data_IF_354667176551
#
_entry.id   IF_354667176551
#
_cell.length_a   1.000
_cell.length_b   1.000
_cell.length_c   1.000
_cell.angle_alpha   90.00
_cell.angle_beta   90.00
_cell.angle_gamma   90.00
#
_symmetry.space_group_name_H-M   'P 1'
#
loop_
_entity.id
_entity.type
_entity.pdbx_description
1 polymer ?
#
# COMPACT_ATOMS: atom_id res chain seq x y z
N UNK A 1 2.26 -29.89 -14.59
CA UNK A 1 2.82 -29.01 -15.50
C UNK A 1 2.74 -27.58 -14.82
N UNK A 2 1.65 -27.23 -14.07
CA UNK A 2 1.33 -25.54 -13.72
C UNK A 2 2.44 -25.33 -12.30
N UNK A 3 2.65 -26.25 -11.64
CA UNK A 3 3.82 -26.04 -10.59
C UNK A 3 5.22 -25.54 -10.97
N UNK A 4 5.62 -26.31 -12.29
CA UNK A 4 6.54 -26.00 -13.27
C UNK A 4 6.60 -24.70 -13.65
N UNK A 5 5.17 -24.55 -14.27
CA UNK A 5 5.28 -23.18 -14.91
C UNK A 5 5.49 -22.16 -14.14
N UNK A 6 4.91 -22.31 -13.08
CA UNK A 6 5.24 -20.83 -11.61
C UNK A 6 6.22 -20.70 -10.98
N UNK A 7 6.96 -22.07 -10.90
CA UNK A 7 8.35 -22.31 -11.01
C UNK A 7 9.65 -21.55 -11.53
N UNK A 8 9.19 -22.10 -12.69
CA UNK A 8 10.27 -21.36 -13.83
C UNK A 8 10.23 -19.70 -14.02
N UNK A 9 8.89 -19.46 -14.34
CA UNK A 9 8.17 -17.77 -13.83
C UNK A 9 8.84 -17.10 -12.78
N UNK A 10 8.68 -17.58 -11.90
CA UNK A 10 9.41 -17.29 -10.26
C UNK A 10 10.59 -17.04 -10.55
N UNK A 11 11.42 -17.97 -10.75
CA UNK A 11 12.99 -18.21 -11.06
C UNK A 11 13.63 -17.28 -12.34
N UNK A 12 12.84 -17.32 -13.29
CA UNK A 12 12.26 -15.97 -14.58
C UNK A 12 13.04 -14.35 -14.09
N UNK A 13 11.71 -14.45 -13.05
CA UNK A 13 11.44 -13.40 -12.59
C UNK A 13 12.62 -13.03 -11.65
N UNK A 14 13.10 -13.61 -10.98
CA UNK A 14 14.31 -13.42 -9.83
C UNK A 14 15.77 -13.13 -10.37
N UNK A 15 15.84 -13.90 -11.54
CA UNK A 15 17.14 -13.68 -11.93
C UNK A 15 16.99 -12.48 -13.49
N UNK A 16 15.77 -12.11 -13.39
CA UNK A 16 15.31 -11.19 -14.49
C UNK A 16 15.72 -9.24 -13.52
N UNK A 17 15.36 -9.59 -11.98
CA UNK A 17 15.76 -8.65 -11.42
C UNK A 17 17.05 -8.86 -10.86
N UNK A 18 18.10 -9.95 -10.54
CA UNK A 18 19.68 -9.63 -10.65
C UNK A 18 20.17 -9.37 -11.80
N UNK A 19 19.79 -8.89 -12.64
CA UNK A 19 20.54 -8.41 -13.95
C UNK A 19 20.50 -7.07 -14.31
N UNK A 20 19.90 -6.11 -13.45
CA UNK A 20 19.98 -4.99 -13.36
C UNK A 20 21.37 -4.54 -12.43
N UNK A 21 22.38 -4.96 -13.13
CA UNK A 21 23.72 -4.39 -12.60
C UNK A 21 23.95 -2.90 -12.66
N UNK A 22 23.08 -1.98 -11.69
CA UNK A 22 23.61 -0.90 -11.43
C UNK A 22 25.44 -0.20 -10.96
N UNK A 23 26.08 -0.24 -11.71
CA UNK A 23 27.03 0.58 -11.08
C UNK A 23 26.98 1.18 -10.22
N UNK A 24 27.72 0.73 -8.79
CA UNK A 24 27.29 1.49 -7.79
C UNK A 24 27.83 2.81 -7.59
N UNK A 25 27.10 3.61 -8.00
CA UNK A 25 27.20 4.80 -7.79
C UNK A 25 26.95 5.23 -6.41
N UNK A 26 27.80 5.88 -5.66
CA UNK A 26 27.51 6.56 -4.07
C UNK A 26 26.64 7.58 -4.01
N UNK A 27 26.45 7.79 -4.82
CA UNK A 27 24.85 9.10 -5.33
C UNK A 27 24.77 9.11 -6.87
N UNK A 28 23.32 10.07 -6.41
CA UNK A 28 23.20 10.67 -8.06
C UNK A 28 22.22 11.65 -7.66
N UNK A 29 21.30 12.32 -8.94
CA UNK A 29 20.56 13.39 -9.11
C UNK A 29 19.34 12.75 -8.77
N UNK A 30 18.23 13.75 -8.17
CA UNK A 30 17.05 12.68 -7.99
C UNK A 30 16.11 14.28 -8.22
N UNK A 31 14.78 14.06 -8.75
CA UNK A 31 13.80 15.13 -8.73
C UNK A 31 12.98 15.12 -7.01
N UNK A 32 13.20 16.49 -6.33
CA UNK A 32 12.49 16.82 -5.28
C UNK A 32 10.91 16.34 -5.12
N UNK A 33 10.41 16.17 -5.97
CA UNK A 33 8.82 15.65 -5.94
C UNK A 33 8.81 15.04 -7.14
N UNK A 34 7.55 14.09 -6.68
CA UNK A 34 7.03 13.07 -7.57
C UNK A 34 5.29 13.28 -7.49
N UNK A 35 4.84 13.03 -8.90
CA UNK A 35 3.15 12.48 -8.80
C UNK A 35 2.81 11.20 -9.23
N UNK A 36 1.96 10.21 -8.71
CA UNK A 36 2.09 8.84 -8.96
C UNK A 36 0.46 8.55 -8.87
N UNK A 37 0.39 7.53 -9.83
CA UNK A 37 -0.73 6.64 -9.29
C UNK A 37 -0.89 5.45 -9.21
N UNK A 38 -1.43 4.60 -8.64
CA UNK A 38 -1.36 3.37 -8.33
C UNK A 38 -2.73 2.82 -8.46
N UNK A 39 -2.67 1.11 -8.25
CA UNK A 39 -4.21 0.38 -7.93
C UNK A 39 -3.90 -0.36 -6.96
N UNK A 40 -4.86 -0.63 -5.85
CA UNK A 40 -5.07 -1.37 -4.59
C UNK A 40 -5.61 -2.55 -5.16
N UNK A 41 -5.29 -3.61 -4.26
CA UNK A 41 -6.67 -5.03 -3.88
C UNK A 41 -6.39 -4.93 -2.64
N UNK A 42 -8.24 -4.35 -2.22
CA UNK A 42 -8.53 -4.74 -0.95
C UNK A 42 -8.89 -5.70 -0.49
N UNK A 43 -8.40 -6.31 0.83
CA UNK A 43 -9.73 -6.92 1.41
C UNK A 43 -9.39 -6.32 3.15
N UNK A 44 -11.01 -6.95 3.44
CA UNK A 44 -11.39 -5.95 4.70
C UNK A 44 -11.19 -7.16 5.86
N UNK A 45 -10.84 -6.98 7.10
CA UNK A 45 -10.93 -7.69 8.16
C UNK A 45 -11.44 -6.63 9.20
N UNK A 46 -12.76 -7.20 9.66
CA UNK A 46 -13.79 -6.76 10.67
C UNK A 46 -15.08 -7.56 11.19
N UNK A 47 -16.21 -7.48 11.76
CA UNK A 47 -16.93 -8.04 12.37
C UNK A 47 -17.68 -9.49 11.27
N UNK A 48 -17.09 -9.18 9.90
CA UNK A 48 -17.49 -10.11 8.81
C UNK A 48 -16.22 -11.29 8.89
N UNK A 49 -16.45 -12.67 8.68
CA UNK A 49 -15.43 -13.68 8.83
C UNK A 49 -15.14 -13.40 7.61
N UNK A 50 -16.19 -13.52 6.20
CA UNK A 50 -15.72 -14.08 4.73
C UNK A 50 -14.79 -13.08 3.98
N UNK A 51 -13.90 -12.82 4.13
CA UNK A 51 -13.07 -11.30 3.12
C UNK A 51 -13.51 -11.67 1.62
N UNK A 52 -13.34 -10.52 1.48
CA UNK A 52 -14.02 -10.38 -0.53
C UNK A 52 -12.46 -9.42 -0.95
N UNK A 53 -12.04 -9.52 -2.27
CA UNK A 53 -11.36 -8.56 -2.50
C UNK A 53 -12.15 -7.88 -3.64
N UNK A 54 -11.77 -6.81 -3.40
CA UNK A 54 -11.75 -5.53 -4.13
C UNK A 54 -10.95 -4.39 -4.22
N UNK A 55 -11.54 -3.53 -5.24
CA UNK A 55 -10.45 -2.44 -5.62
C UNK A 55 -10.35 -1.38 -5.36
N UNK A 56 -9.50 -0.65 -5.63
CA UNK A 56 -9.01 0.94 -5.51
C UNK A 56 -8.05 1.52 -6.12
N UNK A 57 -8.31 3.01 -6.16
CA UNK A 57 -7.24 3.26 -6.76
C UNK A 57 -6.86 5.01 -6.25
N UNK A 58 -5.61 5.34 -6.24
CA UNK A 58 -4.76 5.73 -5.39
C UNK A 58 -3.93 7.29 -5.65
N UNK A 59 -3.93 8.04 -5.86
CA UNK A 59 -3.14 9.04 -6.30
C UNK A 59 -2.39 9.77 -4.98
N UNK A 60 -0.87 10.11 -5.70
CA UNK A 60 -0.50 10.24 -4.73
C UNK A 60 0.82 11.70 -4.83
N UNK A 61 1.45 11.98 -3.95
CA UNK A 61 2.31 13.65 -4.17
C UNK A 61 3.00 12.86 -3.57
N UNK A 62 4.72 13.32 -3.93
CA UNK A 62 5.79 12.74 -2.81
C UNK A 62 6.37 13.81 -2.68
N UNK A 63 7.38 14.60 -1.88
CA UNK A 63 8.13 15.19 -1.57
C UNK A 63 9.33 14.08 -1.20
N UNK A 64 10.74 14.38 -2.14
CA UNK A 64 11.51 13.74 -1.86
C UNK A 64 13.07 14.23 -1.19
N UNK A 65 12.76 14.18 0.45
CA UNK A 65 13.55 14.58 1.41
C UNK A 65 15.04 14.57 0.62
N UNK A 66 15.38 12.77 0.44
CA UNK A 66 15.96 12.38 -0.61
C UNK A 66 16.36 11.08 -1.00
N UNK A 67 16.82 10.68 -2.11
CA UNK A 67 16.34 9.21 -3.06
C UNK A 67 15.67 8.46 -2.12
N UNK A 68 15.75 8.50 -0.75
CA UNK A 68 15.39 7.24 0.27
C UNK A 68 14.49 7.54 1.31
N UNK A 69 14.35 8.89 0.60
CA UNK A 69 13.43 9.17 2.50
C UNK A 69 12.31 10.48 1.68
N UNK A 70 10.99 9.83 1.75
CA UNK A 70 9.77 10.38 1.33
C UNK A 70 8.88 10.85 1.93
N UNK A 71 8.33 11.69 1.66
CA UNK A 71 7.14 12.38 2.31
C UNK A 71 5.82 12.34 1.03
N UNK A 72 5.02 11.55 1.77
CA UNK A 72 3.76 11.26 0.77
C UNK A 72 2.38 11.54 1.22
N UNK A 73 1.59 12.62 0.43
CA UNK A 73 0.35 12.44 0.22
C UNK A 73 -0.52 11.85 -0.52
N UNK A 74 -1.04 10.80 0.00
CA UNK A 74 -2.37 10.16 -0.74
C UNK A 74 -3.68 10.30 -0.13
N UNK A 75 -4.36 10.13 -1.40
CA UNK A 75 -5.91 10.30 -1.90
C UNK A 75 -5.94 8.89 -2.84
N UNK A 76 -6.66 8.10 -1.88
CA UNK A 76 -7.47 7.05 -2.25
C UNK A 76 -8.72 6.76 -2.35
N UNK A 77 -9.69 5.96 -3.45
CA UNK A 77 -10.75 5.76 -3.49
C UNK A 77 -11.22 5.01 -4.17
N UNK A 78 -12.46 3.98 -3.31
CA UNK A 78 -12.19 2.35 -3.91
C UNK A 78 -13.49 2.14 -2.91
N UNK A 79 -13.64 0.53 -2.92
CA UNK A 79 -14.47 -0.28 -2.39
C UNK A 79 -14.13 -1.23 -1.47
N UNK A 80 -14.76 -1.40 -0.08
CA UNK A 80 -14.69 -2.50 0.65
C UNK A 80 -15.76 -3.11 0.73
N UNK A 81 -15.65 -4.48 0.67
CA UNK A 81 -16.81 -5.37 1.36
C UNK A 81 -16.53 -6.80 1.92
N UNK A 82 -17.34 -7.41 2.57
CA UNK A 82 -17.61 -8.66 2.97
C UNK A 82 -18.61 -9.44 3.47
N UNK A 83 -18.14 -10.28 4.62
CA UNK A 83 -19.53 -11.15 4.90
C UNK A 83 -20.11 -12.06 3.47
N UNK A 84 -20.82 -13.10 3.88
CA UNK A 84 -21.15 -14.07 3.41
C UNK A 84 -22.22 -14.83 3.84
N UNK A 85 -23.56 -14.83 3.33
CA UNK A 85 -25.61 -15.10 3.94
C UNK A 85 -24.98 -16.51 4.34
N UNK A 86 -24.14 -17.44 4.02
CA UNK A 86 -24.26 -18.69 4.56
C UNK A 86 -22.97 -19.02 5.21
N UNK A 87 -21.74 -18.61 5.04
CA UNK A 87 -20.27 -18.88 5.86
C UNK A 87 -20.25 -17.99 6.49
N UNK A 88 -20.93 -16.78 6.59
CA UNK A 88 -20.69 -15.81 7.78
C UNK A 88 -21.74 -16.23 9.17
N UNK A 89 -21.13 -16.16 10.35
CA UNK A 89 -22.27 -16.98 11.26
C UNK A 89 -23.10 -16.39 11.58
N UNK A 90 -23.50 -14.71 11.29
CA UNK A 90 -24.66 -14.16 11.42
C UNK A 90 -25.28 -13.95 9.89
N UNK A 91 -24.86 -14.34 9.10
CA UNK A 91 -24.91 -14.05 7.73
C UNK A 91 -24.96 -12.44 7.29
N UNK A 92 -24.16 -11.95 7.48
CA UNK A 92 -23.87 -10.77 7.89
C UNK A 92 -23.21 -10.47 6.33
N UNK A 93 -23.67 -9.11 5.78
CA UNK A 93 -23.11 -8.87 4.42
C UNK A 93 -22.81 -7.48 4.24
N UNK A 94 -21.42 -6.58 3.67
CA UNK A 94 -21.80 -5.63 3.45
C UNK A 94 -20.87 -5.47 2.37
N UNK A 95 -20.85 -3.72 1.46
CA UNK A 95 -20.02 -3.27 0.59
C UNK A 95 -20.13 -1.76 1.27
N UNK A 96 -19.28 -1.34 0.52
CA UNK A 96 -18.82 0.18 1.17
C UNK A 96 -18.02 0.57 0.22
N UNK A 97 -18.41 2.43 -0.37
CA UNK A 97 -17.38 2.95 -0.76
C UNK A 97 -16.44 3.71 -0.07
N UNK A 98 -15.46 3.86 -0.25
CA UNK A 98 -15.06 4.38 0.68
C UNK A 98 -13.79 5.29 -0.13
N UNK A 99 -13.25 6.65 0.72
CA UNK A 99 -12.50 7.45 0.35
C UNK A 99 -11.27 8.48 1.57
N UNK A 100 -10.21 7.74 1.10
CA UNK A 100 -9.17 8.27 2.08
C UNK A 100 -8.16 9.64 1.76
N UNK A 101 -8.12 10.45 2.81
CA UNK A 101 -6.84 11.13 2.69
C UNK A 101 -5.57 10.90 3.97
N UNK A 102 -4.35 10.56 3.43
CA UNK A 102 -3.40 10.22 4.13
C UNK A 102 -1.81 10.88 3.91
N UNK A 103 -1.04 11.31 4.93
CA UNK A 103 0.19 11.83 5.18
C UNK A 103 1.14 10.00 5.66
N UNK A 104 1.95 10.03 4.58
CA UNK A 104 2.70 8.94 5.37
C UNK A 104 4.79 9.13 4.78
N UNK A 105 5.06 9.01 5.50
CA UNK A 105 6.85 8.60 5.98
C UNK A 105 7.48 7.33 5.10
N UNK A 106 7.83 7.65 4.05
CA UNK A 106 8.50 6.51 3.59
C UNK A 106 9.89 6.38 3.89
N UNK A 107 10.94 5.36 4.00
CA UNK A 107 12.10 5.25 4.81
C UNK A 107 12.51 3.99 3.76
N UNK A 108 13.20 4.32 2.53
CA UNK A 108 13.93 3.18 2.15
C UNK A 108 15.31 2.89 2.55
N UNK A 109 16.03 1.36 2.38
CA UNK A 109 17.02 0.96 2.85
C UNK A 109 18.23 1.27 2.74
N UNK A 110 18.23 2.06 1.38
CA UNK A 110 19.20 2.76 0.76
C UNK A 110 20.34 4.12 2.15
N UNK A 111 18.86 4.48 2.58
CA UNK A 111 19.49 5.50 3.61
C UNK A 111 20.40 4.88 4.91
N UNK A 112 19.61 3.45 5.00
CA UNK A 112 20.79 3.29 5.90
C UNK A 112 21.67 2.33 5.93
N UNK A 113 22.07 1.08 4.82
CA UNK A 113 23.00 0.46 4.49
C UNK A 113 23.63 1.50 3.31
N UNK A 114 25.04 0.38 3.13
CA UNK A 114 26.26 1.21 2.52
C UNK A 114 26.01 0.35 0.99
N UNK A 115 25.73 0.55 0.14
CA UNK A 115 25.53 -0.02 -1.36
C UNK A 115 26.13 -0.44 -2.48
N UNK A 116 27.42 0.60 -1.98
CA UNK A 116 28.64 0.86 -3.13
C UNK A 116 29.29 -0.31 -3.54
N UNK A 117 29.68 -1.22 -2.42
CA UNK A 117 30.33 -1.97 -2.49
C UNK A 117 30.11 -3.87 -3.05
N UNK A 118 28.50 -3.83 -2.69
CA UNK A 118 28.02 -5.31 -2.63
C UNK A 118 26.73 -4.94 -3.87
N UNK A 119 26.52 -5.93 -4.43
CA UNK A 119 25.66 -6.18 -5.24
C UNK A 119 23.92 -6.79 -4.56
N UNK A 120 24.11 -7.38 -3.62
CA UNK A 120 22.88 -7.44 -3.22
C UNK A 120 22.58 -6.19 -2.09
N UNK A 121 22.93 -5.51 -1.27
CA UNK A 121 22.80 -4.39 -0.64
C UNK A 121 22.47 -3.57 -1.30
N UNK A 122 22.86 -2.83 -3.03
CA UNK A 122 22.40 -2.43 -3.95
C UNK A 122 21.17 -2.89 -4.47
N UNK A 123 20.68 -3.90 -4.71
CA UNK A 123 19.44 -4.61 -4.94
C UNK A 123 18.45 -3.96 -3.87
N UNK A 124 19.07 -4.51 -3.00
CA UNK A 124 17.86 -4.24 -1.65
C UNK A 124 17.91 -2.68 -1.44
N UNK A 125 18.19 -1.55 -1.65
CA UNK A 125 18.26 -0.05 -1.32
C UNK A 125 17.52 0.53 -1.47
N UNK A 126 16.51 -0.10 -2.49
CA UNK A 126 15.23 0.49 -2.71
C UNK A 126 13.62 -0.29 -1.65
N UNK A 127 14.45 -1.60 -1.21
CA UNK A 127 13.26 -1.96 -0.04
C UNK A 127 12.64 -0.92 0.88
N UNK A 128 11.15 -0.54 1.29
CA UNK A 128 11.60 0.33 2.14
C UNK A 128 9.97 0.26 3.03
N UNK A 129 10.20 0.67 4.14
CA UNK A 129 8.75 0.72 5.10
C UNK A 129 8.38 2.23 5.27
N UNK A 130 7.26 2.04 5.53
CA UNK A 130 6.82 3.09 5.61
C UNK A 130 5.02 2.98 6.46
N UNK A 131 4.92 4.44 7.23
CA UNK A 131 3.93 4.48 7.97
C UNK A 131 3.52 5.86 7.93
N UNK A 132 2.23 6.31 8.95
CA UNK A 132 1.77 8.12 9.13
C UNK A 132 0.38 7.36 9.78
N UNK A 133 -0.38 8.95 9.10
CA UNK A 133 -1.71 8.80 9.87
C UNK A 133 -2.65 9.31 8.76
N UNK A 134 -4.28 9.01 8.49
CA UNK A 134 -5.12 9.31 8.21
C UNK A 134 -6.11 8.97 8.43
N UNK A 135 -7.29 10.13 7.15
CA UNK A 135 -8.55 9.77 7.41
C UNK A 135 -9.30 9.03 6.23
N UNK A 136 -10.02 7.99 6.62
CA UNK A 136 -11.14 7.17 5.86
C UNK A 136 -12.25 7.43 6.15
N UNK A 137 -13.40 7.73 4.91
CA UNK A 137 -15.01 8.10 5.28
C UNK A 137 -15.30 6.72 4.43
N UNK A 138 -16.35 6.09 5.13
CA UNK A 138 -17.21 5.19 4.17
C UNK A 138 -18.28 5.59 3.96
N UNK A 139 -18.76 4.81 3.30
CA UNK A 139 -20.25 5.12 2.97
C UNK A 139 -20.59 3.38 2.57
N UNK A 140 -21.79 3.21 3.21
CA UNK A 140 -22.19 1.81 3.05
C UNK A 140 -22.77 2.04 1.32
N UNK A 141 -22.72 1.14 0.80
CA UNK A 141 -23.71 0.93 -0.39
C UNK A 141 -24.67 -0.07 -0.02
N UNK A 142 -24.65 -1.42 0.08
CA UNK A 142 -25.10 -2.35 0.55
C UNK A 142 -24.95 -2.82 1.80
N UNK A 143 -26.16 -3.00 2.67
CA UNK A 143 -25.61 -4.28 3.88
C UNK A 143 -26.84 -5.29 4.28
N UNK A 144 -26.53 -6.13 5.03
CA UNK A 144 -27.55 -6.81 5.59
C UNK A 144 -26.83 -7.16 7.26
N UNK A 145 -28.17 -6.18 7.68
CA UNK A 145 -28.21 -5.96 9.47
C UNK A 145 -28.85 -7.36 10.29
N UNK A 146 -29.48 -7.90 9.42
CA UNK A 146 -30.57 -9.06 10.29
C UNK A 146 -29.67 -10.45 9.96
N UNK A 147 -29.77 -11.34 11.28
CA UNK A 147 -29.31 -12.08 10.79
C UNK A 147 -29.90 -13.26 10.26
N UNK A 148 -29.38 -13.96 8.96
CA UNK A 148 -30.15 -15.14 8.52
C UNK A 148 -30.83 -16.36 8.93
N UNK A 149 -29.38 -16.45 9.96
CA UNK A 149 -29.38 -18.12 10.85
C UNK A 149 -30.25 -17.72 12.42
N UNK A 150 -30.29 -16.32 12.75
CA UNK A 150 -31.36 -16.17 14.04
C UNK A 150 -32.09 -15.01 13.35
N UNK A 151 -33.29 -15.34 13.21
CA UNK A 151 -35.07 -14.46 13.19
C UNK A 151 -35.20 -13.68 14.08
N UNK A 152 -35.05 -12.58 13.99
CA UNK A 152 -35.23 -11.05 14.86
C UNK A 152 -34.29 -10.53 15.28
N UNK A 153 -32.77 -11.10 14.84
CA UNK A 153 -31.33 -10.60 15.49
C UNK A 153 -30.82 -9.82 14.79
N UNK A 154 -30.74 -8.34 14.94
CA UNK A 154 -30.19 -7.27 14.36
C UNK A 154 -28.76 -6.52 14.81
N UNK A 155 -27.93 -6.47 14.24
CA UNK A 155 -26.55 -5.90 14.26
C UNK A 155 -26.51 -4.11 13.69
N UNK A 156 -26.15 -3.26 14.86
CA UNK A 156 -26.57 -1.93 15.01
C UNK A 156 -25.18 -1.72 14.11
N UNK A 157 -25.44 -0.08 13.83
CA UNK A 157 -24.17 0.57 13.01
C UNK A 157 -24.42 1.50 11.96
N UNK A 158 -23.82 2.29 11.15
CA UNK A 158 -23.83 3.73 10.23
C UNK A 158 -23.52 3.53 9.33
N UNK A 159 -24.33 4.12 8.69
CA UNK A 159 -23.96 3.73 6.76
C UNK A 159 -22.93 4.75 6.06
N UNK A 160 -22.74 5.95 7.34
CA UNK A 160 -21.38 6.90 7.26
C UNK A 160 -20.73 7.29 7.77
N UNK A 161 -19.56 6.82 7.99
CA UNK A 161 -18.61 6.85 8.63
C UNK A 161 -17.16 7.68 8.66
N UNK A 162 -16.69 8.38 9.84
CA UNK A 162 -15.44 8.70 9.32
C UNK A 162 -14.19 8.29 10.32
N UNK A 163 -13.34 7.91 10.10
CA UNK A 163 -12.29 7.49 11.18
C UNK A 163 -10.92 7.95 10.58
N UNK A 164 -10.22 7.75 11.74
CA UNK A 164 -8.80 7.76 11.61
C UNK A 164 -8.01 6.43 11.50
N UNK A 165 -7.25 6.39 10.57
CA UNK A 165 -6.23 5.07 10.35
C UNK A 165 -4.73 5.51 10.59
N UNK A 166 -4.14 4.20 10.78
CA UNK A 166 -2.53 4.43 10.60
C UNK A 166 -1.83 3.02 9.34
N UNK A 167 -1.88 3.73 8.56
CA UNK A 167 -0.85 2.85 7.34
C UNK A 167 0.00 2.15 7.85
N UNK A 168 0.38 1.00 7.83
CA UNK A 168 1.56 0.46 7.77
C UNK A 168 2.08 0.07 6.38
N UNK A 169 3.31 0.39 5.53
CA UNK A 169 3.57 0.06 4.20
C UNK A 169 4.62 -0.80 4.03
N UNK A 170 5.45 -1.75 3.30
CA UNK A 170 6.24 -2.28 3.23
C UNK A 170 6.23 -2.81 1.66
N UNK A 171 7.49 -2.25 0.68
CA UNK A 171 7.47 -2.95 -0.09
C UNK A 171 8.84 -2.21 -1.31
N UNK A 172 8.40 -1.96 -2.47
CA UNK A 172 10.23 -2.15 -3.09
C UNK A 172 9.55 -1.01 -4.23
N UNK A 173 10.49 -0.32 -4.54
CA UNK A 173 10.20 0.79 -5.80
C UNK A 173 11.52 0.41 -6.59
N UNK A 174 11.23 0.05 -7.91
CA UNK A 174 11.80 0.08 -8.96
C UNK A 174 12.08 1.38 -9.48
N UNK A 175 13.84 1.90 -9.90
CA UNK A 175 13.40 3.24 -10.23
C UNK A 175 14.33 3.30 -11.86
N UNK A 176 13.70 3.76 -12.85
CA UNK A 176 13.99 3.82 -13.86
C UNK A 176 15.13 4.62 -14.24
N UNK A 177 16.30 4.58 -14.36
CA UNK A 177 17.35 6.09 -14.45
C UNK A 177 17.04 6.40 -16.19
N UNK A 178 17.16 8.09 -16.28
CA UNK A 178 17.07 8.48 -17.43
C UNK A 178 18.64 8.67 -18.07
N UNK A 179 18.98 9.26 -19.22
CA UNK A 179 20.26 9.06 -19.34
C UNK A 179 21.17 9.91 -18.84
N UNK A 180 20.99 10.75 -17.79
CA UNK A 180 21.67 11.96 -17.51
C UNK A 180 21.96 11.66 -15.88
N UNK A 181 21.67 9.65 -15.54
CA UNK A 181 21.52 8.59 -14.52
C UNK A 181 20.58 9.50 -13.22
N UNK A 182 19.32 10.17 -13.34
CA UNK A 182 18.28 10.76 -12.50
C UNK A 182 16.88 9.49 -13.01
N UNK A 183 16.08 9.29 -11.75
CA UNK A 183 15.10 8.16 -11.30
C UNK A 183 14.05 9.32 -12.22
N UNK A 184 13.75 9.26 -13.69
CA UNK A 184 12.56 9.62 -13.78
C UNK A 184 11.04 8.86 -13.60
N UNK A 185 11.03 7.54 -13.74
CA UNK A 185 9.94 7.38 -13.77
C UNK A 185 10.55 5.82 -12.52
N UNK A 186 9.40 5.54 -11.67
CA UNK A 186 9.39 4.44 -10.58
C UNK A 186 7.95 3.70 -10.39
N UNK A 187 8.40 2.27 -10.69
CA UNK A 187 7.53 1.55 -10.03
C UNK A 187 7.41 0.79 -8.53
N UNK A 188 6.03 1.30 -8.09
CA UNK A 188 5.91 0.82 -6.80
C UNK A 188 5.09 -0.63 -6.59
N UNK A 189 5.79 -1.23 -5.92
CA UNK A 189 5.07 -2.60 -5.47
C UNK A 189 5.26 -2.57 -3.76
N UNK A 190 3.92 -2.83 -3.37
CA UNK A 190 4.24 -3.00 -1.86
C UNK A 190 2.52 -3.69 -1.24
N UNK A 191 2.98 -3.87 0.41
CA UNK A 191 1.40 -4.38 0.79
C UNK A 191 1.66 -3.68 1.92
N UNK A 192 0.29 -2.85 2.48
CA UNK A 192 -0.05 -1.89 3.05
C UNK A 192 -0.89 -2.69 3.96
N UNK A 193 -1.17 -2.59 5.53
CA UNK A 193 -1.60 -2.81 6.11
C UNK A 193 -2.37 -1.18 6.73
N UNK A 194 -3.74 -1.71 7.12
CA UNK A 194 -4.39 -0.28 7.53
C UNK A 194 -4.90 -0.05 9.05
N UNK A 195 -4.53 0.09 9.83
CA UNK A 195 -5.45 -0.32 11.56
C UNK A 195 -6.61 0.63 11.36
N UNK A 196 -7.25 0.80 11.51
CA UNK A 196 -8.58 1.82 11.80
C UNK A 196 -8.92 2.12 13.03
N UNK A 197 -9.05 3.17 13.36
CA UNK A 197 -9.67 3.38 15.14
C UNK A 197 -11.04 3.60 14.49
N UNK A 198 -11.78 2.58 15.15
CA UNK A 198 -12.95 2.55 14.81
C UNK A 198 -13.39 1.32 14.65
N UNK A 199 -14.51 0.42 14.62
CA UNK A 199 -15.76 -0.38 14.39
C UNK A 199 -16.98 -0.59 13.72
N UNK A 200 -16.78 0.86 12.78
CA UNK A 200 -18.04 0.88 11.98
C UNK A 200 -17.78 1.01 10.45
N UNK A 201 -16.69 1.04 10.19
CA UNK A 201 -15.88 0.58 8.59
C UNK A 201 -16.67 -0.28 7.77
N UNK A 202 -17.21 -0.96 8.44
CA UNK A 202 -17.84 -2.13 7.31
C UNK A 202 -19.82 -1.91 7.89
N UNK A 203 -19.99 -0.62 8.76
CA UNK A 203 -21.42 -0.52 8.69
C UNK A 203 -22.02 -1.24 9.93
N UNK A 204 -21.10 -2.22 10.55
CA UNK A 204 -21.20 -2.68 12.32
C UNK A 204 -21.10 -2.17 12.53
N UNK A 205 -21.78 -2.58 14.42
CA UNK A 205 -21.03 -1.94 15.41
C UNK A 205 -21.16 -3.20 16.32
N UNK A 206 -20.03 -4.04 16.37
CA UNK A 206 -20.17 -5.76 16.75
C UNK A 206 -19.15 -5.78 17.79
N UNK A 207 -18.77 -6.73 18.62
CA UNK A 207 -17.29 -6.54 19.37
C UNK A 207 -16.41 -5.97 19.70
N UNK A 208 -15.48 -6.60 20.10
CA UNK A 208 -14.56 -5.38 20.79
C UNK A 208 -12.83 -5.37 19.96
N UNK A 209 -13.40 -5.62 18.95
CA UNK A 209 -11.89 -5.36 17.95
C UNK A 209 -12.36 -3.89 16.44
N UNK A 210 -11.61 -3.09 16.57
CA UNK A 210 -11.58 -2.19 15.22
C UNK A 210 -11.22 -3.03 14.08
N UNK A 211 -11.99 -2.18 13.37
CA UNK A 211 -11.47 -2.34 11.75
C UNK A 211 -10.20 -2.73 11.21
N UNK A 212 -9.82 -3.18 10.53
CA UNK A 212 -8.39 -2.95 9.81
C UNK A 212 -9.02 -3.69 7.97
N UNK A 213 -8.39 -2.96 7.08
CA UNK A 213 -7.92 -3.57 6.25
C UNK A 213 -6.74 -3.81 5.39
N UNK A 214 -5.99 -4.57 4.45
CA UNK A 214 -4.99 -4.88 4.04
C UNK A 214 -5.37 -4.71 2.29
N UNK A 215 -4.01 -4.05 1.25
CA UNK A 215 -4.23 -4.02 -0.09
C UNK A 215 -3.07 -4.50 -0.32
N UNK A 216 -2.55 -4.87 -1.36
CA UNK A 216 -1.90 -5.27 -2.20
C UNK A 216 -1.70 -4.17 -3.79
N UNK A 217 -0.61 -3.31 -3.57
CA UNK A 217 -0.78 -2.13 -4.24
C UNK A 217 0.38 -2.38 -5.38
N UNK A 218 -0.13 -1.47 -6.50
CA UNK A 218 1.42 -1.46 -7.39
C UNK A 218 0.73 0.05 -8.05
N UNK A 219 2.11 0.95 -8.34
CA UNK A 219 1.80 1.76 -9.11
C UNK A 219 2.98 2.47 -10.25
N UNK A 220 2.69 3.41 -10.47
CA UNK A 220 4.13 4.60 -10.87
C UNK A 220 3.82 5.97 -10.69
N UNK A 221 5.13 6.04 -10.61
CA UNK A 221 5.26 7.72 -9.91
C UNK A 221 6.12 8.44 -11.03
N UNK A 222 5.78 9.62 -11.50
CA UNK A 222 6.51 9.92 -12.35
C UNK A 222 7.64 11.61 -11.05
N UNK A 223 8.63 11.49 -11.78
CA UNK A 223 9.31 12.35 -10.85
C UNK A 223 9.40 13.71 -11.85
N UNK A 224 9.19 15.09 -10.86
CA UNK A 224 9.11 16.54 -11.92
C UNK A 224 9.79 17.04 -10.66
N UNK A 225 9.67 18.44 -11.23
CA UNK A 225 10.29 19.74 -10.30
C UNK A 225 11.84 20.08 -10.29
N UNK A 226 12.91 20.55 -9.71
CA UNK A 226 13.85 20.72 -9.30
C UNK A 226 14.73 19.41 -9.11
N UNK A 227 15.09 19.57 -9.39
CA UNK A 227 16.65 18.33 -9.18
C UNK A 227 18.21 18.72 -8.37
N UNK A 228 18.01 18.24 -7.47
CA UNK A 228 19.25 18.18 -6.41
C UNK A 228 19.70 16.79 -6.88
N UNK A 229 21.28 16.97 -6.28
CA UNK A 229 21.93 16.28 -5.69
C UNK A 229 22.27 15.74 -4.51
N UNK A 230 22.53 14.06 -4.61
CA UNK A 230 22.33 13.57 -3.26
C UNK A 230 23.99 12.80 -3.35
N UNK A 231 24.80 12.61 -2.49
CA UNK A 231 25.41 12.26 -1.91
C UNK A 231 25.37 11.58 -0.27
N UNK A 232 25.44 10.47 -0.35
CA UNK A 232 25.39 9.59 0.71
C UNK A 232 27.14 9.50 1.78
N UNK A 233 27.38 10.27 2.83
CA UNK A 233 28.35 10.19 3.66
C UNK A 233 28.77 8.56 4.13
N UNK A 234 29.98 8.36 3.64
CA UNK A 234 30.13 6.62 4.10
C UNK A 234 31.58 7.00 4.93
N UNK A 235 30.22 6.28 6.39
CA UNK A 235 31.41 6.86 7.97
C UNK A 235 31.92 5.23 7.75
N UNK A 236 33.34 5.28 7.35
CA UNK A 236 34.31 4.30 7.85
C UNK A 236 34.19 3.83 9.22
#
# INVERSE_FOLDING_TARGET
>A
MTKLIVRTALLTLLTCLTSIISKAQIGYDYARYDVGFSLGFNQFYGDVVTAKSTKGVNFNFNYNQSPFINYIFEAQFGKLAGGDAINDPLGRQFAADYQYYALRLQLQAGELIDYSGNGLANALKNLYIGSGVGIIYSKISSINRYSVQFPGYYTPGLDKTSQIFVPVRIGYEFKIFNKYQRPDIKIDVGYQYNAVFGDELDGFNSGHLNDAYSQFVIGVKFSIGEVTSYRKQINF
#
